data_IF_597376881300
#
_entry.id   IF_597376881300
#
_cell.length_a   1.000
_cell.length_b   1.000
_cell.length_c   1.000
_cell.angle_alpha   90.00
_cell.angle_beta   90.00
_cell.angle_gamma   90.00
#
_symmetry.space_group_name_H-M   'P 1'
#
loop_
_entity.id
_entity.type
_entity.pdbx_description
1 polymer ?
#
# COMPACT_ATOMS: atom_id res chain seq x y z
N UNK A 1 2.74 13.25 3.36
CA UNK A 1 1.91 12.27 3.67
C UNK A 1 1.03 11.25 2.40
N UNK A 2 0.20 12.07 1.65
CA UNK A 2 -0.47 11.26 0.41
C UNK A 2 0.60 10.74 -0.66
N UNK A 3 1.06 11.68 -1.09
CA UNK A 3 2.26 11.14 -2.00
C UNK A 3 3.39 10.12 -1.89
N UNK A 4 3.67 10.13 -0.13
CA UNK A 4 4.34 9.16 0.13
C UNK A 4 3.85 8.05 0.53
N UNK A 5 2.13 7.96 0.67
CA UNK A 5 1.62 6.61 0.58
C UNK A 5 1.78 5.94 -0.94
N UNK A 6 1.39 7.21 -1.43
CA UNK A 6 0.92 6.59 -2.85
C UNK A 6 2.57 5.82 -3.65
N UNK A 7 3.31 6.27 -3.45
CA UNK A 7 5.25 6.16 -3.30
C UNK A 7 5.80 4.88 -3.27
N UNK A 8 4.55 4.29 -1.82
CA UNK A 8 4.85 2.69 -1.23
C UNK A 8 3.75 1.89 -1.78
N UNK A 9 2.63 2.54 -2.67
CA UNK A 9 2.20 1.43 -3.67
C UNK A 9 2.26 1.14 -4.67
N UNK A 10 3.07 2.07 -5.38
CA UNK A 10 3.61 2.04 -7.28
C UNK A 10 5.28 1.24 -6.90
N UNK A 11 5.95 1.17 -5.67
CA UNK A 11 6.94 0.49 -5.79
C UNK A 11 8.15 1.44 -6.06
N UNK A 12 8.18 2.78 -5.64
CA UNK A 12 9.16 3.88 -5.73
C UNK A 12 8.48 4.66 -6.81
N UNK A 13 8.15 4.05 -7.88
CA UNK A 13 7.52 5.07 -9.17
C UNK A 13 7.05 6.09 -9.07
N UNK A 14 7.97 7.49 -9.47
CA UNK A 14 8.23 9.01 -8.91
C UNK A 14 6.69 9.43 -9.89
N UNK A 15 6.58 8.74 -10.88
CA UNK A 15 5.61 9.56 -11.42
C UNK A 15 4.21 9.34 -11.61
N UNK A 16 3.99 8.35 -11.47
CA UNK A 16 2.75 7.51 -10.89
C UNK A 16 2.22 8.04 -9.90
N UNK A 17 3.43 7.68 -8.93
CA UNK A 17 2.86 8.83 -7.07
C UNK A 17 2.24 9.69 -7.63
N UNK A 18 3.09 10.77 -8.70
CA UNK A 18 2.04 11.60 -8.47
C UNK A 18 1.18 12.00 -9.30
N UNK A 19 0.46 11.07 -10.19
CA UNK A 19 -0.40 10.78 -10.71
C UNK A 19 -1.80 10.55 -9.73
N UNK A 20 -1.29 9.63 -9.19
CA UNK A 20 -2.11 9.08 -8.13
C UNK A 20 -2.54 10.20 -7.10
N UNK A 21 -1.45 10.95 -6.54
CA UNK A 21 -1.38 12.05 -5.53
C UNK A 21 -2.45 13.24 -6.16
N UNK A 22 -2.82 13.12 -7.40
CA UNK A 22 -3.07 14.61 -8.05
C UNK A 22 -5.06 13.76 -8.02
N UNK A 23 -5.32 12.04 -8.38
CA UNK A 23 -6.49 11.73 -8.62
C UNK A 23 -7.00 11.56 -7.54
N UNK A 24 -6.66 11.16 -6.16
CA UNK A 24 -6.47 11.58 -4.65
C UNK A 24 -7.20 12.97 -4.24
N UNK A 25 -6.71 13.65 -4.68
CA UNK A 25 -7.04 15.44 -4.03
C UNK A 25 -8.28 15.86 -5.30
N UNK A 26 -8.67 15.54 -6.16
CA UNK A 26 -9.54 15.49 -7.24
C UNK A 26 -10.60 14.85 -6.22
N UNK A 27 -10.70 13.53 -5.90
CA UNK A 27 -11.73 12.93 -5.24
C UNK A 27 -12.23 13.55 -3.68
N UNK A 28 -10.91 14.02 -2.78
CA UNK A 28 -11.13 14.61 -1.77
C UNK A 28 -12.30 16.21 -2.27
N UNK A 29 -11.31 16.75 -3.07
CA UNK A 29 -12.27 17.87 -3.45
C UNK A 29 -13.80 17.73 -3.73
N UNK A 30 -13.71 17.08 -4.43
CA UNK A 30 -15.61 16.83 -5.03
C UNK A 30 -16.23 15.75 -3.84
N UNK A 31 -15.23 15.16 -2.88
CA UNK A 31 -16.03 14.67 -1.63
C UNK A 31 -15.81 15.61 -0.32
N UNK A 32 -16.10 16.69 -0.88
CA UNK A 32 -15.55 17.76 0.27
C UNK A 32 -16.94 17.85 1.60
N UNK A 33 -17.79 18.16 0.76
CA UNK A 33 -19.30 18.57 0.77
C UNK A 33 -20.31 17.56 1.17
N UNK A 34 -19.25 15.85 1.28
CA UNK A 34 -20.18 14.88 1.87
C UNK A 34 -19.38 14.72 3.42
N UNK A 35 -18.48 14.92 3.92
CA UNK A 35 -17.06 14.48 4.64
C UNK A 35 -18.51 14.61 5.86
N UNK A 36 -18.88 13.85 6.56
CA UNK A 36 -19.68 13.16 7.50
C UNK A 36 -19.01 13.51 9.00
N UNK A 37 -17.72 14.18 9.36
CA UNK A 37 -17.02 14.00 10.12
C UNK A 37 -17.07 13.21 11.47
N UNK A 38 -17.52 11.97 11.04
CA UNK A 38 -17.35 10.54 11.31
C UNK A 38 -16.08 10.33 11.97
N UNK A 39 -14.92 11.04 11.47
CA UNK A 39 -13.40 10.90 11.95
C UNK A 39 -12.53 12.42 11.62
N UNK A 40 -11.52 12.36 11.94
CA UNK A 40 -10.44 13.21 11.34
C UNK A 40 -10.44 13.29 9.97
N UNK A 41 -10.52 14.49 9.61
CA UNK A 41 -9.68 15.22 8.28
C UNK A 41 -9.03 14.49 7.12
N UNK A 42 -7.84 13.97 8.25
CA UNK A 42 -6.32 13.55 8.03
C UNK A 42 -6.86 11.58 7.66
N UNK A 43 -7.39 11.02 8.59
CA UNK A 43 -8.12 9.73 8.49
C UNK A 43 -8.97 9.45 7.42
N UNK A 44 -9.94 10.29 6.77
CA UNK A 44 -10.64 10.33 5.96
C UNK A 44 -9.76 10.96 4.49
N UNK A 45 -9.23 11.46 4.36
CA UNK A 45 -8.19 11.61 3.46
C UNK A 45 -6.91 10.48 2.88
N UNK A 46 -6.82 10.02 4.17
CA UNK A 46 -5.85 8.28 4.38
C UNK A 46 -6.91 7.52 3.36
N UNK A 47 -8.34 7.27 3.88
CA UNK A 47 -8.83 6.51 3.30
C UNK A 47 -9.02 6.81 1.84
N UNK A 48 -9.23 7.52 1.22
CA UNK A 48 -9.52 8.20 -0.19
C UNK A 48 -8.18 7.40 -0.90
N UNK A 49 -7.04 8.07 -0.41
CA UNK A 49 -5.70 7.56 -0.71
C UNK A 49 -5.42 5.94 -0.81
N UNK A 50 -5.66 5.11 0.38
CA UNK A 50 -5.44 3.96 -0.32
C UNK A 50 -6.42 3.24 -1.26
N UNK A 51 -7.95 3.49 -1.16
CA UNK A 51 -8.96 3.36 -1.93
C UNK A 51 -8.35 3.76 -3.44
N UNK A 52 -7.64 4.32 -3.76
CA UNK A 52 -7.52 5.15 -4.99
C UNK A 52 -6.15 4.49 -5.43
N UNK A 53 -5.54 3.96 -4.74
CA UNK A 53 -4.26 3.23 -5.26
C UNK A 53 -4.56 1.61 -5.24
N UNK A 54 -5.48 1.03 -4.41
CA UNK A 54 -5.91 -0.30 -4.78
C UNK A 54 -6.76 -0.10 -5.73
N UNK A 55 -7.67 0.72 -6.40
CA UNK A 55 -7.83 0.46 -7.09
C UNK A 55 -7.37 0.50 -8.86
N UNK A 56 -6.29 1.34 -8.77
CA UNK A 56 -5.55 1.18 -9.48
C UNK A 56 -4.33 -0.15 -9.80
N UNK A 57 -4.03 -0.25 -8.53
CA UNK A 57 -3.15 -1.42 -8.94
C UNK A 57 -4.52 -2.79 -8.85
N UNK A 58 -5.38 -2.50 -8.77
CA UNK A 58 -6.58 -3.85 -9.26
C UNK A 58 -6.91 -3.25 -10.86
N UNK A 59 -6.95 -2.16 -11.17
CA UNK A 59 -6.69 -1.83 -12.75
C UNK A 59 -5.92 -2.49 -13.91
N UNK A 60 -4.15 -2.38 -13.02
CA UNK A 60 -3.16 -2.46 -13.18
C UNK A 60 -3.49 -4.25 -13.76
N UNK A 61 -3.25 -4.66 -12.53
CA UNK A 61 -3.72 -6.47 -12.61
C UNK A 61 -4.49 -6.81 -13.43
N UNK A 62 -5.66 -6.31 -13.84
CA UNK A 62 -6.94 -6.38 -14.85
C UNK A 62 -6.14 -6.61 -16.15
N UNK A 63 -5.53 -5.46 -16.42
CA UNK A 63 -4.62 -5.03 -17.73
C UNK A 63 -3.68 -6.41 -17.79
N UNK A 64 -2.88 -6.74 -17.31
CA UNK A 64 -1.66 -7.33 -16.98
C UNK A 64 -2.47 -8.46 -17.57
N UNK A 65 -3.07 -9.24 -16.79
CA UNK A 65 -4.44 -10.52 -17.03
C UNK A 65 -4.83 -10.73 -18.25
N UNK A 66 -5.46 -9.45 -18.81
CA UNK A 66 -5.95 -9.31 -20.15
C UNK A 66 -4.77 -9.77 -20.96
N UNK A 67 -3.93 -8.63 -20.75
CA UNK A 67 -2.26 -9.04 -21.95
C UNK A 67 -1.39 -9.89 -21.72
N UNK A 68 -1.65 -10.62 -20.93
CA UNK A 68 -1.08 -11.95 -20.45
C UNK A 68 -2.69 -13.07 -21.17
N UNK A 69 -2.99 -13.00 -21.01
CA UNK A 69 -3.76 -13.91 -21.81
C UNK A 69 -3.85 -14.00 -23.82
N UNK A 70 -3.67 -12.30 -24.12
CA UNK A 70 -3.45 -12.53 -25.57
C UNK A 70 -1.59 -12.68 -25.68
N UNK A 71 -1.17 -12.84 -24.66
CA UNK A 71 0.43 -13.07 -24.84
C UNK A 71 1.03 -14.77 -24.27
N UNK A 72 0.20 -15.44 -24.83
CA UNK A 72 0.25 -16.56 -23.96
C UNK A 72 0.89 -17.77 -24.71
N UNK A 73 2.49 -17.45 -24.28
CA UNK A 73 3.76 -17.46 -24.92
C UNK A 73 5.32 -17.13 -24.23
N UNK A 74 5.18 -16.12 -23.40
CA UNK A 74 6.07 -15.64 -22.57
C UNK A 74 6.06 -15.91 -21.36
N UNK A 75 6.72 -16.31 -20.24
CA UNK A 75 6.55 -16.48 -18.91
C UNK A 75 7.82 -14.98 -18.82
N UNK A 76 7.50 -13.76 -18.18
CA UNK A 76 8.36 -12.93 -17.83
C UNK A 76 7.79 -12.61 -16.17
N UNK A 77 8.58 -13.45 -14.91
CA UNK A 77 8.08 -13.16 -13.84
C UNK A 77 9.69 -11.79 -13.41
N UNK A 78 8.80 -11.04 -13.40
CA UNK A 78 10.03 -9.64 -13.65
C UNK A 78 10.98 -9.85 -11.79
N UNK A 79 12.04 -10.43 -11.81
CA UNK A 79 13.15 -10.08 -10.91
C UNK A 79 13.55 -8.71 -10.72
N UNK A 80 13.21 -8.06 -9.37
CA UNK A 80 13.82 -7.18 -8.95
C UNK A 80 15.14 -7.16 -8.70
N UNK A 81 15.84 -6.84 -9.23
CA UNK A 81 17.47 -6.71 -8.70
C UNK A 81 17.99 -5.58 -8.00
N UNK A 82 17.70 -5.18 -6.65
CA UNK A 82 18.55 -4.41 -5.84
C UNK A 82 19.68 -4.77 -5.11
N UNK A 83 20.61 -4.46 -5.24
CA UNK A 83 21.84 -4.95 -4.21
C UNK A 83 22.44 -3.28 -3.52
N UNK A 84 22.09 -3.62 -2.27
CA UNK A 84 23.26 -3.02 -1.37
C UNK A 84 22.83 -2.76 0.09
N UNK A 85 23.67 -3.35 0.99
CA UNK A 85 23.49 -3.82 2.32
C UNK A 85 23.54 -2.14 3.24
N UNK A 86 22.33 -2.03 3.85
CA UNK A 86 22.23 -1.25 4.88
C UNK A 86 20.87 -1.91 5.23
N UNK A 87 21.11 -2.51 6.75
CA UNK A 87 19.79 -2.83 7.79
C UNK A 87 18.48 -1.82 7.44
N UNK A 88 18.45 -0.86 7.12
CA UNK A 88 17.14 -0.06 6.78
C UNK A 88 16.64 -0.96 5.56
N UNK A 89 17.58 -0.92 4.12
CA UNK A 89 17.31 -1.65 3.46
C UNK A 89 16.62 -3.30 3.55
N UNK A 90 17.05 -3.99 3.89
CA UNK A 90 16.52 -5.30 4.46
C UNK A 90 14.92 -5.15 5.20
N UNK A 91 14.63 -4.33 5.49
CA UNK A 91 13.29 -4.15 6.16
C UNK A 91 12.46 -3.73 4.80
N UNK A 92 12.97 -2.35 4.35
CA UNK A 92 12.59 -2.36 2.74
C UNK A 92 11.99 -3.68 1.50
N UNK A 93 12.89 -4.27 1.56
CA UNK A 93 13.02 -5.97 0.71
C UNK A 93 11.73 -6.40 1.44
N UNK A 94 11.92 -6.99 2.44
CA UNK A 94 10.77 -7.90 3.05
C UNK A 94 9.71 -7.31 3.20
N UNK A 95 9.50 -5.86 3.41
CA UNK A 95 8.24 -5.19 3.19
C UNK A 95 7.67 -5.23 1.42
N UNK A 96 8.78 -5.02 0.75
CA UNK A 96 8.26 -6.11 -0.80
C UNK A 96 8.08 -6.75 -1.11
N UNK A 97 7.98 -8.09 -0.55
CA UNK A 97 7.54 -9.59 -0.48
C UNK A 97 6.55 -9.51 0.38
N UNK A 98 5.99 -8.75 0.87
CA UNK A 98 4.05 -8.66 1.67
C UNK A 98 3.61 -7.90 0.13
N UNK A 99 2.52 -8.76 0.70
CA UNK A 99 1.27 -8.77 -0.34
C UNK A 99 0.54 -7.02 0.74
N UNK A 100 0.42 -6.44 -0.50
CA UNK A 100 -0.38 -4.79 -0.56
C UNK A 100 -0.76 -4.49 0.35
N UNK A 101 -1.87 -4.68 1.43
CA UNK A 101 -2.41 -4.20 2.42
C UNK A 101 -1.52 -4.62 3.44
N UNK A 102 -0.77 -5.48 3.77
CA UNK A 102 0.17 -5.80 4.60
C UNK A 102 1.15 -5.31 4.88
N UNK A 103 1.79 -4.85 3.37
CA UNK A 103 3.18 -3.57 3.60
C UNK A 103 2.09 -1.89 3.85
N UNK A 104 1.25 -2.07 3.19
CA UNK A 104 0.42 -0.67 3.51
C UNK A 104 0.50 -0.75 5.74
N UNK A 105 0.01 -1.69 5.85
CA UNK A 105 0.06 -1.99 7.79
C UNK A 105 1.13 -1.45 7.59
N UNK A 106 2.15 -2.12 7.42
CA UNK A 106 3.45 -1.82 7.69
C UNK A 106 4.18 -0.48 7.93
N UNK A 107 4.05 0.42 6.54
CA UNK A 107 4.17 1.75 6.03
C UNK A 107 3.20 2.41 8.02
N UNK A 108 2.31 2.10 7.57
CA UNK A 108 1.58 3.11 8.04
C UNK A 108 1.69 2.96 9.91
N UNK A 109 2.16 2.25 10.54
CA UNK A 109 2.70 1.63 11.72
C UNK A 109 4.15 2.35 11.75
N UNK A 110 4.86 2.23 11.18
CA UNK A 110 6.28 2.69 10.79
C UNK A 110 6.18 4.69 11.19
N UNK A 111 4.90 5.54 9.88
CA UNK A 111 4.57 6.35 10.16
C UNK A 111 3.89 7.41 11.86
N UNK A 112 3.68 5.96 12.76
CA UNK A 112 3.47 5.78 14.16
C UNK A 112 2.04 6.26 14.19
N UNK A 113 1.10 5.74 13.08
CA UNK A 113 -0.29 6.34 13.04
C UNK A 113 -1.05 4.80 14.14
N UNK A 114 -2.14 5.43 14.95
CA UNK A 114 -2.57 4.77 15.96
C UNK A 114 -3.24 3.67 15.45
N UNK A 115 -3.21 2.77 15.69
CA UNK A 115 -4.13 1.30 15.58
C UNK A 115 -5.61 1.65 15.04
N UNK A 116 -5.98 1.76 15.93
CA UNK A 116 -8.02 2.51 15.67
C UNK A 116 -8.24 3.06 14.51
N UNK A 117 -7.15 4.12 14.28
CA UNK A 117 -6.96 4.95 12.85
C UNK A 117 -6.87 3.43 11.65
N UNK A 118 -5.59 2.90 11.50
CA UNK A 118 -5.26 2.24 10.98
C UNK A 118 -6.75 1.25 10.46
N UNK A 119 -7.08 0.60 11.39
CA UNK A 119 -8.51 -0.19 11.07
C UNK A 119 -9.66 0.54 10.71
N UNK A 120 -9.43 2.17 10.74
CA UNK A 120 -10.74 2.87 10.46
C UNK A 120 -10.56 3.04 8.77
N UNK A 121 -8.99 3.22 8.53
CA UNK A 121 -8.49 3.48 7.28
C UNK A 121 -8.89 2.19 6.35
N UNK A 122 -8.56 1.28 6.48
CA UNK A 122 -8.73 0.14 5.97
C UNK A 122 -10.07 -0.47 6.40
N UNK A 123 -10.97 0.03 7.33
CA UNK A 123 -12.45 -0.48 6.85
C UNK A 123 -12.45 -1.68 7.84
N UNK A 124 -11.42 -1.98 8.68
CA UNK A 124 -11.70 -3.39 9.75
C UNK A 124 -11.85 -3.26 10.92
N UNK A 125 -12.18 -4.47 11.66
CA UNK A 125 -12.16 -4.58 13.11
C UNK A 125 -10.82 -4.09 13.71
N UNK A 126 -10.77 -3.55 14.30
CA UNK A 126 -9.65 -3.78 15.36
C UNK A 126 -8.64 -5.15 15.94
N UNK A 127 -9.77 -6.10 16.08
CA UNK A 127 -9.61 -7.31 16.17
C UNK A 127 -8.91 -8.34 15.40
N UNK A 128 -9.53 -7.86 14.23
CA UNK A 128 -8.45 -8.27 12.56
C UNK A 128 -7.72 -7.57 12.22
N UNK A 129 -7.32 -6.18 12.48
CA UNK A 129 -6.43 -5.52 12.69
C UNK A 129 -4.88 -6.16 13.41
N UNK A 130 -5.49 -6.42 14.66
CA UNK A 130 -4.03 -7.06 15.72
C UNK A 130 -3.80 -8.36 15.09
N UNK A 131 -4.71 -9.28 14.88
CA UNK A 131 -4.05 -10.59 13.98
C UNK A 131 -3.56 -10.22 12.79
N UNK A 132 -4.10 -9.30 11.84
CA UNK A 132 -3.01 -8.91 10.71
C UNK A 132 -1.14 -8.40 11.26
N UNK A 133 -1.46 -7.66 12.04
CA UNK A 133 -0.13 -6.74 12.46
C UNK A 133 0.66 -8.04 13.19
N UNK A 134 0.25 -8.94 14.11
CA UNK A 134 0.55 -9.97 14.56
C UNK A 134 1.37 -11.12 13.34
N UNK A 135 0.18 -11.52 12.33
CA UNK A 135 0.78 -12.09 11.06
C UNK A 135 2.55 -11.58 10.60
N UNK A 136 1.63 -10.01 10.16
CA UNK A 136 2.70 -9.13 9.53
C UNK A 136 4.61 -9.76 9.99
N UNK A 137 3.96 -9.23 11.23
CA UNK A 137 5.61 -8.71 11.97
C UNK A 137 6.24 -10.12 12.13
N UNK A 138 5.29 -11.93 12.13
CA UNK A 138 5.79 -12.97 12.16
C UNK A 138 6.70 -13.11 10.59
N UNK A 139 5.83 -12.72 9.48
CA UNK A 139 6.24 -13.11 8.31
C UNK A 139 7.43 -12.02 7.95
N UNK A 140 7.54 -10.89 8.41
CA UNK A 140 8.74 -9.82 8.47
C UNK A 140 9.92 -10.38 8.96
N UNK A 141 9.76 -10.69 10.06
CA UNK A 141 10.83 -11.69 11.07
C UNK A 141 11.30 -12.59 10.53
N UNK A 142 10.35 -13.44 9.84
CA UNK A 142 11.35 -14.75 8.83
C UNK A 142 11.38 -14.21 7.94
N UNK A 143 11.32 -13.21 6.90
CA UNK A 143 12.28 -13.07 5.94
C UNK A 143 13.46 -12.39 6.26
N UNK A 144 13.40 -11.53 6.92
CA UNK A 144 14.83 -10.93 7.88
C UNK A 144 15.79 -12.13 8.47
N UNK A 145 15.23 -12.96 9.62
CA UNK A 145 15.86 -14.11 9.69
C UNK A 145 16.59 -15.42 9.30
N UNK A 146 15.85 -15.62 7.83
CA UNK A 146 15.89 -16.82 6.51
C UNK A 146 17.07 -16.33 6.00
N UNK A 147 18.14 -15.49 6.03
CA UNK A 147 19.14 -15.29 5.00
C UNK A 147 20.75 -15.21 5.68
#
# INVERSE_FOLDING_TARGET
>A
MVMQLCLGFVKGDQDLSKDLTQEVFIQVWNGLDRFRQDSSSKTWIYRITVNTCLNYLKKQKSQENRMAEILRGQETSDEIKLMETDPGKRLFEAMGKLPEIDRLITGLLLEEVPQDEIAAILGISDGNLRVKIHRIKRKLKKLIDHE
#
